data_IF_685489405919
#
_entry.id   IF_685489405919
#
_cell.length_a   1.000
_cell.length_b   1.000
_cell.length_c   1.000
_cell.angle_alpha   90.00
_cell.angle_beta   90.00
_cell.angle_gamma   90.00
#
_symmetry.space_group_name_H-M   'P 1'
#
loop_
_entity.id
_entity.type
_entity.pdbx_description
1 polymer ?
#
# COMPACT_ATOMS: atom_id res chain seq x y z
N UNK A 1 20.32 -0.20 0.93
CA UNK A 1 19.59 0.72 0.48
C UNK A 1 18.03 -0.09 0.65
N UNK A 2 16.62 0.10 0.51
CA UNK A 2 15.27 -0.53 0.92
C UNK A 2 14.73 -0.47 -0.56
N UNK A 3 14.17 -1.20 -0.44
CA UNK A 3 13.70 -1.75 -1.97
C UNK A 3 12.29 -0.35 -2.69
N UNK A 4 12.66 -0.14 -3.47
CA UNK A 4 11.42 1.00 -3.97
C UNK A 4 10.47 0.55 -3.86
N UNK A 5 8.91 0.74 -3.36
CA UNK A 5 7.78 0.71 -3.38
C UNK A 5 7.54 0.87 -5.24
N UNK A 6 6.63 -0.67 -5.90
CA UNK A 6 6.29 -0.62 -7.11
C UNK A 6 4.63 -0.38 -6.95
N UNK A 7 4.08 -0.29 -8.11
CA UNK A 7 2.55 -0.28 -8.47
C UNK A 7 2.23 -1.54 -7.65
N UNK A 8 3.00 -2.19 -8.45
CA UNK A 8 2.21 -3.94 -8.17
C UNK A 8 2.28 -4.20 -6.64
N UNK A 9 3.41 -3.75 -5.83
CA UNK A 9 3.66 -3.90 -4.24
C UNK A 9 2.49 -3.17 -3.88
N UNK A 10 2.13 -1.89 -4.63
CA UNK A 10 0.75 -1.08 -3.92
C UNK A 10 -0.45 -1.83 -3.92
N UNK A 11 -0.80 -2.57 -5.13
CA UNK A 11 -2.19 -3.61 -5.28
C UNK A 11 -1.75 -4.42 -4.39
N UNK A 12 -0.82 -5.56 -4.20
CA UNK A 12 -0.50 -6.03 -3.15
C UNK A 12 -1.36 -6.03 -1.88
N UNK A 13 -0.56 -4.80 -1.29
CA UNK A 13 -0.83 -4.27 -0.25
C UNK A 13 -2.47 -3.78 0.13
N UNK A 14 -3.25 -3.04 -1.42
CA UNK A 14 -4.58 -2.90 -1.29
C UNK A 14 -5.37 -4.64 -1.22
N UNK A 15 -4.90 -5.54 -1.89
CA UNK A 15 -5.52 -6.79 -1.82
C UNK A 15 -5.52 -7.26 -0.71
N UNK A 16 -4.58 -7.24 0.28
CA UNK A 16 -4.12 -8.06 1.58
C UNK A 16 -4.46 -6.81 3.03
N UNK A 17 -5.30 -5.27 2.33
CA UNK A 17 -5.50 -5.18 3.66
C UNK A 17 -7.41 -5.30 3.04
N UNK A 18 -7.62 -5.59 2.28
CA UNK A 18 -9.32 -5.59 2.01
C UNK A 18 -9.41 -7.19 2.96
N UNK A 19 -8.38 -8.23 2.56
CA UNK A 19 -8.72 -9.56 3.40
C UNK A 19 -8.29 -9.24 5.38
N UNK A 20 -7.02 -8.73 5.32
CA UNK A 20 -6.59 -8.99 6.75
C UNK A 20 -7.38 -7.00 7.66
N UNK A 21 -7.26 -6.13 7.15
CA UNK A 21 -7.70 -4.80 7.73
C UNK A 21 -6.59 -4.59 8.70
N UNK A 22 -5.10 -5.26 8.48
CA UNK A 22 -4.26 -5.08 9.77
C UNK A 22 -2.93 -4.61 8.84
N UNK A 23 -1.99 -3.34 8.88
CA UNK A 23 -0.98 -3.60 8.42
C UNK A 23 0.40 -3.93 9.32
N UNK A 24 0.30 -4.69 10.30
CA UNK A 24 1.39 -5.35 11.06
C UNK A 24 1.41 -6.66 10.28
N UNK A 25 0.20 -7.08 9.68
CA UNK A 25 0.22 -8.94 9.52
C UNK A 25 0.69 -8.39 7.91
N UNK A 26 -0.11 -7.48 6.99
CA UNK A 26 0.15 -7.03 5.44
C UNK A 26 1.90 -7.05 5.26
N UNK A 27 2.78 -5.88 6.45
CA UNK A 27 4.27 -6.28 6.95
C UNK A 27 4.87 -7.24 7.14
N UNK A 28 4.02 -8.16 7.29
CA UNK A 28 4.60 -9.90 7.69
C UNK A 28 4.61 -10.68 6.52
N UNK A 29 3.80 -10.27 5.76
CA UNK A 29 3.33 -10.83 4.32
C UNK A 29 4.01 -10.30 3.23
N UNK A 30 4.61 -9.10 3.32
CA UNK A 30 5.15 -8.34 2.19
C UNK A 30 6.88 -7.74 2.83
N UNK A 31 7.97 -7.70 1.84
CA UNK A 31 9.00 -6.77 2.58
C UNK A 31 8.97 -5.43 2.82
N UNK A 32 7.90 -5.24 3.18
CA UNK A 32 7.70 -3.43 3.51
C UNK A 32 7.39 -3.22 5.16
N UNK A 33 7.78 -2.51 5.98
CA UNK A 33 7.75 -1.89 7.10
C UNK A 33 5.97 -1.93 7.18
N UNK A 34 5.66 -1.46 8.24
CA UNK A 34 4.00 -1.29 8.78
C UNK A 34 3.87 0.09 8.42
N UNK A 35 4.64 0.60 8.88
CA UNK A 35 4.75 1.95 8.21
C UNK A 35 4.82 2.46 6.98
N UNK A 36 5.28 1.92 5.73
CA UNK A 36 5.84 1.85 4.42
C UNK A 36 4.08 1.48 3.72
N UNK A 37 3.72 0.55 4.64
CA UNK A 37 2.22 -0.27 3.88
C UNK A 37 1.09 1.08 4.41
N UNK A 38 1.30 1.54 5.55
CA UNK A 38 -0.15 2.43 6.16
C UNK A 38 0.14 3.37 4.71
N UNK A 39 1.04 4.24 4.81
CA UNK A 39 1.57 5.27 3.79
C UNK A 39 1.17 5.45 2.47
N UNK A 40 1.08 3.73 2.03
CA UNK A 40 0.32 3.62 0.12
C UNK A 40 -1.17 3.02 0.50
N UNK A 41 -1.24 2.40 1.54
CA UNK A 41 -3.13 2.28 1.28
C UNK A 41 -3.97 3.48 1.70
N UNK A 42 -3.51 4.14 2.32
CA UNK A 42 -4.53 4.95 2.52
C UNK A 42 -3.99 6.39 1.90
N UNK A 43 -4.61 6.82 0.73
CA UNK A 43 -4.46 7.82 0.19
C UNK A 43 -4.69 9.84 0.58
N UNK A 44 -5.84 9.22 1.54
CA UNK A 44 -6.01 10.63 2.66
C UNK A 44 -4.82 11.45 3.18
N UNK A 45 -3.90 10.24 3.29
CA UNK A 45 -2.76 10.98 4.02
C UNK A 45 -2.20 11.71 3.37
N UNK A 46 -1.34 12.85 4.18
CA UNK A 46 -0.58 14.23 3.57
C UNK A 46 0.67 13.86 3.04
N UNK A 47 1.04 12.36 3.75
CA UNK A 47 2.59 11.96 3.57
C UNK A 47 2.36 11.16 1.68
N UNK A 48 1.17 10.52 1.67
CA UNK A 48 0.75 9.32 0.63
C UNK A 48 1.27 9.82 -1.10
N UNK A 49 2.51 8.93 -1.37
CA UNK A 49 2.79 9.13 -2.39
C UNK A 49 1.73 9.52 -3.73
N UNK A 50 2.23 10.37 -4.52
CA UNK A 50 1.05 9.90 -5.82
C UNK A 50 0.85 9.05 -6.31
N UNK A 51 2.05 7.96 -6.86
CA UNK A 51 1.87 7.02 -7.39
C UNK A 51 0.17 6.30 -7.12
N UNK A 52 0.82 5.67 -4.78
CA UNK A 52 0.02 5.31 -4.42
C UNK A 52 -2.27 6.05 -4.61
N UNK A 53 -1.87 7.27 -4.94
CA UNK A 53 -3.16 8.08 -5.16
C UNK A 53 -3.47 7.22 -6.55
N UNK A 54 -2.90 7.22 -7.25
CA UNK A 54 -3.16 7.02 -8.78
C UNK A 54 -3.22 5.57 -9.35
N UNK A 55 -2.76 4.80 -8.25
CA UNK A 55 -2.85 2.95 -8.39
C UNK A 55 -4.42 3.04 -7.75
N UNK A 56 -4.42 3.90 -6.67
CA UNK A 56 -6.03 3.34 -5.73
C UNK A 56 -7.11 4.10 -6.94
N UNK A 57 -6.99 5.31 -7.52
CA UNK A 57 -8.07 5.64 -8.28
C UNK A 57 -8.31 4.58 -9.52
N UNK A 58 -7.31 3.68 -9.88
CA UNK A 58 -7.49 2.98 -11.09
C UNK A 58 -8.08 1.81 -10.46
N UNK A 59 -7.45 0.95 -8.93
CA UNK A 59 -8.45 -0.21 -8.36
C UNK A 59 -9.89 0.63 -7.78
N UNK A 60 -10.13 1.65 -7.81
CA UNK A 60 -11.47 1.73 -7.20
C UNK A 60 -12.14 2.10 -8.65
N UNK A 61 -11.93 2.17 -9.53
CA UNK A 61 -12.68 2.67 -11.11
C UNK A 61 -12.92 1.20 -12.03
N UNK A 62 -11.79 0.16 -11.55
CA UNK A 62 -11.70 -1.39 -11.86
C UNK A 62 -12.67 -2.25 -11.51
#
# INVERSE_FOLDING_TARGET
MARRVTPADIEQFFKLHKEFKNCAEIARRTDFSASTVRRYINPNRKDSPRMAIEVYKELLHA
#
